data_IF_149904003129
#
_entry.id   IF_149904003129
#
_cell.length_a   1.000
_cell.length_b   1.000
_cell.length_c   1.000
_cell.angle_alpha   90.00
_cell.angle_beta   90.00
_cell.angle_gamma   90.00
#
_symmetry.space_group_name_H-M   'P 1'
#
loop_
_entity.id
_entity.type
_entity.pdbx_description
1 polymer ?
#
# COMPACT_ATOMS: atom_id res chain seq x y z
N UNK A 1 -72.08 -24.34 -30.11
CA UNK A 1 -72.32 -22.75 -30.48
C UNK A 1 -71.34 -22.44 -31.12
N UNK A 2 -70.86 -22.45 -32.53
CA UNK A 2 -70.20 -21.14 -33.14
C UNK A 2 -69.01 -20.60 -32.64
N UNK A 3 -67.85 -21.14 -32.25
CA UNK A 3 -66.75 -20.46 -34.07
C UNK A 3 -66.82 -18.87 -34.24
N UNK A 4 -65.75 -17.93 -34.06
CA UNK A 4 -64.89 -17.15 -34.82
C UNK A 4 -63.49 -16.89 -34.37
N UNK A 5 -63.19 -17.45 -35.47
CA UNK A 5 -61.67 -17.49 -35.77
C UNK A 5 -60.97 -15.62 -36.65
N UNK A 6 -60.39 -15.20 -35.89
CA UNK A 6 -60.21 -14.16 -36.39
C UNK A 6 -58.38 -13.89 -36.69
N UNK A 7 -57.78 -14.02 -37.93
CA UNK A 7 -56.91 -14.25 -38.57
C UNK A 7 -56.33 -12.41 -38.42
N UNK A 8 -55.51 -11.88 -37.75
CA UNK A 8 -54.26 -11.29 -37.98
C UNK A 8 -53.38 -11.40 -38.61
N UNK A 9 -52.87 -10.72 -39.91
CA UNK A 9 -51.79 -11.33 -40.79
C UNK A 9 -50.94 -9.88 -40.04
N UNK A 10 -50.12 -9.77 -39.56
CA UNK A 10 -48.93 -9.21 -39.31
C UNK A 10 -48.03 -8.76 -40.19
N UNK A 11 -47.97 -8.11 -41.05
CA UNK A 11 -46.75 -7.59 -42.20
C UNK A 11 -45.24 -7.35 -41.41
N UNK A 12 -44.43 -8.17 -41.10
CA UNK A 12 -43.24 -7.89 -41.21
C UNK A 12 -42.40 -6.93 -41.96
N UNK A 13 -42.35 -5.82 -41.89
CA UNK A 13 -41.24 -4.29 -42.25
C UNK A 13 -40.07 -4.80 -41.70
N UNK A 14 -39.19 -5.60 -42.40
CA UNK A 14 -37.62 -5.77 -42.23
C UNK A 14 -37.17 -4.20 -42.46
N UNK A 15 -36.70 -3.98 -41.10
CA UNK A 15 -35.57 -2.72 -41.40
C UNK A 15 -34.30 -3.10 -41.43
N UNK A 16 -33.73 -2.97 -42.61
CA UNK A 16 -32.41 -3.62 -42.51
C UNK A 16 -31.68 -2.05 -42.19
N UNK A 17 -31.35 -1.70 -40.53
CA UNK A 17 -30.33 -1.02 -39.83
C UNK A 17 -28.99 -1.28 -40.09
N UNK A 18 -28.70 -0.35 -41.39
CA UNK A 18 -26.93 -0.35 -41.86
C UNK A 18 -26.30 0.41 -40.09
N UNK A 19 -25.94 -0.87 -39.64
CA UNK A 19 -24.78 -0.36 -38.34
C UNK A 19 -23.50 0.13 -39.33
N UNK A 20 -23.30 1.35 -38.97
CA UNK A 20 -22.20 1.90 -39.82
C UNK A 20 -21.21 2.22 -38.35
N UNK A 21 -20.36 0.42 -38.54
CA UNK A 21 -19.31 1.14 -37.36
C UNK A 21 -18.37 2.07 -37.71
N UNK A 22 -18.62 2.75 -37.10
CA UNK A 22 -17.49 4.14 -37.19
C UNK A 22 -16.27 3.15 -36.25
N UNK A 23 -15.40 2.98 -37.82
CA UNK A 23 -13.91 2.42 -36.68
C UNK A 23 -13.89 3.85 -35.57
N UNK A 24 -13.90 3.98 -34.36
CA UNK A 24 -12.89 4.88 -33.85
C UNK A 24 -11.87 4.78 -34.17
N UNK A 25 -11.01 5.66 -34.64
CA UNK A 25 -9.39 5.89 -34.99
C UNK A 25 -9.39 6.03 -33.22
N UNK A 26 -8.62 4.96 -32.89
CA UNK A 26 -7.52 4.81 -31.51
C UNK A 26 -6.94 5.87 -31.99
N UNK A 27 -7.19 7.14 -30.52
CA UNK A 27 -5.91 8.13 -30.97
C UNK A 27 -4.47 7.91 -30.29
N UNK A 28 -3.33 7.49 -31.49
CA UNK A 28 -2.25 7.52 -30.83
C UNK A 28 -1.75 7.89 -29.40
N UNK A 29 -1.49 6.60 -28.80
CA UNK A 29 -1.00 7.06 -27.23
C UNK A 29 0.08 8.19 -27.18
N UNK A 30 -0.45 8.72 -26.24
CA UNK A 30 0.57 10.19 -25.42
C UNK A 30 2.01 9.94 -25.81
N UNK A 31 2.76 10.69 -26.47
CA UNK A 31 4.38 10.65 -26.15
C UNK A 31 4.58 11.44 -25.24
N UNK A 32 5.55 11.63 -24.42
CA UNK A 32 5.65 12.18 -23.34
C UNK A 32 7.64 11.84 -24.01
N UNK A 33 8.71 13.16 -23.76
CA UNK A 33 10.29 12.79 -23.88
C UNK A 33 10.62 13.33 -22.67
N UNK A 34 11.20 12.73 -21.64
CA UNK A 34 11.76 13.80 -20.96
C UNK A 34 13.42 13.72 -20.90
N UNK A 35 14.22 14.52 -21.32
CA UNK A 35 15.53 15.43 -21.70
C UNK A 35 16.10 15.62 -20.47
N UNK A 36 17.47 15.57 -20.64
CA UNK A 36 18.23 16.21 -19.80
C UNK A 36 17.84 15.46 -18.36
N UNK A 37 17.47 14.31 -18.09
CA UNK A 37 17.87 13.86 -17.04
C UNK A 37 18.76 13.36 -16.42
N UNK A 38 19.48 13.48 -14.74
CA UNK A 38 19.88 12.27 -13.91
C UNK A 38 19.21 11.15 -13.56
N UNK A 39 19.13 9.98 -14.09
CA UNK A 39 18.40 8.75 -13.54
C UNK A 39 18.85 8.39 -12.27
N UNK A 40 17.99 8.09 -11.29
CA UNK A 40 17.61 7.19 -11.07
C UNK A 40 16.93 6.01 -10.94
N UNK A 41 17.43 4.67 -11.75
CA UNK A 41 16.43 4.04 -12.45
C UNK A 41 15.76 2.26 -11.22
N UNK A 42 15.84 2.69 -9.75
CA UNK A 42 15.59 2.20 -8.77
C UNK A 42 16.58 1.45 -8.06
N UNK A 43 17.48 0.82 -8.98
CA UNK A 43 18.73 0.12 -8.46
C UNK A 43 20.19 0.75 -8.51
N UNK A 44 20.08 1.77 -8.80
CA UNK A 44 22.03 2.09 -8.98
C UNK A 44 22.20 2.55 -7.70
N UNK A 45 23.39 2.86 -7.22
CA UNK A 45 23.92 3.57 -6.19
C UNK A 45 24.05 4.57 -6.44
N UNK A 46 24.18 5.54 -7.49
CA UNK A 46 24.85 6.86 -8.56
C UNK A 46 23.45 6.90 -9.85
N UNK A 47 23.48 7.87 -9.55
CA UNK A 47 22.56 8.38 -10.80
C UNK A 47 23.06 8.63 -12.21
N UNK A 48 22.56 8.42 -13.00
CA UNK A 48 22.98 7.53 -14.45
C UNK A 48 22.63 9.34 -15.31
N UNK A 49 23.85 9.93 -15.31
CA UNK A 49 23.86 11.58 -16.03
C UNK A 49 23.51 11.52 -17.34
N UNK A 50 22.73 12.62 -18.07
CA UNK A 50 22.78 12.72 -19.35
C UNK A 50 21.44 11.93 -20.37
N UNK A 51 20.49 11.27 -19.38
CA UNK A 51 19.35 10.45 -20.13
C UNK A 51 18.28 11.39 -20.88
N UNK A 52 17.60 10.42 -21.88
CA UNK A 52 16.45 10.71 -21.99
C UNK A 52 15.51 9.64 -21.82
N UNK A 53 14.36 10.04 -20.90
CA UNK A 53 13.09 8.56 -21.39
C UNK A 53 12.02 8.81 -21.59
N UNK A 54 11.88 8.15 -22.85
CA UNK A 54 10.62 8.28 -23.78
C UNK A 54 9.42 7.26 -23.02
N UNK A 55 7.72 8.01 -22.77
CA UNK A 55 6.99 7.67 -22.62
C UNK A 55 6.12 7.56 -23.67
N UNK A 56 5.67 6.39 -23.73
CA UNK A 56 4.12 6.23 -24.70
C UNK A 56 3.56 5.06 -23.97
N UNK A 57 2.03 6.12 -23.73
CA UNK A 57 0.56 5.83 -22.79
C UNK A 57 1.08 5.46 -21.67
N UNK A 58 1.23 4.89 -20.83
CA UNK A 58 1.16 4.51 -19.68
C UNK A 58 2.51 3.66 -19.44
N UNK A 59 3.34 3.78 -20.50
CA UNK A 59 4.45 2.68 -20.31
C UNK A 59 5.89 3.37 -20.41
N UNK A 60 7.01 2.92 -19.35
CA UNK A 60 8.33 3.09 -20.53
C UNK A 60 8.60 3.35 -21.69
N UNK A 61 8.68 3.72 -22.90
CA UNK A 61 8.99 2.73 -23.73
C UNK A 61 10.54 2.72 -24.71
N UNK A 62 11.15 3.98 -24.05
CA UNK A 62 12.85 3.58 -24.05
C UNK A 62 13.37 4.67 -23.15
N UNK A 63 14.70 4.28 -22.71
CA UNK A 63 15.65 5.35 -21.79
C UNK A 63 16.66 4.93 -22.53
N UNK A 64 17.29 5.78 -22.46
CA UNK A 64 18.45 6.26 -23.50
C UNK A 64 19.83 7.18 -23.05
N UNK A 65 20.56 7.73 -23.56
CA UNK A 65 21.56 8.84 -23.70
C UNK A 65 20.96 9.68 -24.38
N UNK A 66 21.35 11.31 -24.11
CA UNK A 66 20.90 12.28 -25.00
C UNK A 66 20.50 12.49 -26.54
N UNK A 67 20.82 11.13 -27.34
CA UNK A 67 20.61 11.17 -28.67
C UNK A 67 18.96 10.27 -29.01
N UNK A 68 18.86 9.60 -28.12
CA UNK A 68 17.40 9.70 -27.87
C UNK A 68 16.02 10.50 -28.56
N UNK A 69 15.49 10.35 -29.49
CA UNK A 69 14.78 11.52 -29.82
C UNK A 69 13.45 11.25 -30.67
N UNK A 70 12.51 11.66 -30.29
CA UNK A 70 10.94 11.03 -30.42
C UNK A 70 10.29 11.89 -31.13
N UNK A 71 9.82 11.65 -32.70
CA UNK A 71 9.45 12.96 -33.22
C UNK A 71 7.58 13.22 -33.20
N UNK A 72 7.24 14.22 -32.68
CA UNK A 72 5.92 14.62 -31.81
C UNK A 72 5.54 14.56 -30.92
N UNK A 73 6.80 13.78 -29.72
CA UNK A 73 6.77 13.94 -28.16
C UNK A 73 6.47 14.94 -27.77
N UNK A 74 5.89 15.16 -26.53
CA UNK A 74 5.16 16.46 -25.64
C UNK A 74 7.40 16.53 -25.01
N UNK A 75 7.98 17.58 -25.36
CA UNK A 75 9.60 17.45 -24.49
C UNK A 75 9.08 18.41 -23.57
N UNK A 76 9.58 17.52 -22.55
CA UNK A 76 9.86 18.01 -21.05
C UNK A 76 11.55 18.15 -20.40
N UNK A 77 12.32 19.13 -20.55
CA UNK A 77 13.56 18.84 -20.17
C UNK A 77 13.42 19.26 -18.53
N UNK A 78 14.25 17.92 -18.27
CA UNK A 78 15.05 17.97 -16.40
C UNK A 78 15.67 18.91 -16.68
N UNK A 79 16.35 19.94 -17.37
CA UNK A 79 17.22 20.67 -16.36
C UNK A 79 18.34 20.12 -15.73
N UNK A 80 18.84 18.65 -15.91
CA UNK A 80 19.67 17.92 -15.09
C UNK A 80 19.06 17.44 -13.83
N UNK A 81 18.08 17.81 -13.14
CA UNK A 81 17.03 17.36 -11.88
C UNK A 81 17.15 15.81 -11.90
N UNK A 82 16.68 15.07 -11.09
CA UNK A 82 16.70 13.54 -10.78
C UNK A 82 15.12 13.55 -11.40
N UNK A 83 15.19 12.45 -12.58
CA UNK A 83 13.93 11.54 -12.49
C UNK A 83 14.59 9.96 -12.23
N UNK A 84 13.09 9.86 -11.22
CA UNK A 84 13.19 8.83 -10.12
C UNK A 84 11.79 8.17 -10.32
N UNK A 85 11.86 6.54 -10.16
CA UNK A 85 10.33 6.50 -9.81
C UNK A 85 9.82 6.80 -8.76
N UNK A 86 7.66 6.57 -9.09
CA UNK A 86 7.40 6.68 -8.01
C UNK A 86 7.62 5.73 -7.05
N UNK A 87 7.40 6.43 -5.79
CA UNK A 87 7.29 5.84 -4.30
C UNK A 87 6.62 4.83 -4.30
N UNK A 88 6.52 3.96 -3.84
CA UNK A 88 5.56 2.94 -3.40
C UNK A 88 5.54 2.55 -1.62
N UNK A 89 4.33 2.65 -0.85
CA UNK A 89 4.21 2.27 0.50
C UNK A 89 3.42 0.88 0.79
N UNK A 90 4.41 0.18 0.94
CA UNK A 90 3.61 -1.41 1.16
C UNK A 90 3.01 -1.83 2.13
N UNK A 91 2.64 -0.84 3.33
CA UNK A 91 1.59 -0.91 3.91
C UNK A 91 1.56 0.00 4.26
N UNK A 92 0.09 0.43 3.58
CA UNK A 92 -0.91 1.80 3.94
C UNK A 92 -2.35 1.51 4.30
N UNK A 93 -2.65 2.45 5.49
CA UNK A 93 -4.37 2.41 5.81
C UNK A 93 -5.17 3.52 5.18
N UNK A 94 -5.76 3.50 4.14
CA UNK A 94 -6.55 4.69 3.25
C UNK A 94 -7.60 5.06 4.48
N UNK A 95 -8.44 3.88 5.05
CA UNK A 95 -9.66 3.52 5.95
C UNK A 95 -9.89 3.90 6.96
N UNK A 96 -8.20 3.96 8.04
CA UNK A 96 -8.17 4.00 9.00
C UNK A 96 -7.39 5.25 9.65
N UNK A 97 -8.00 6.17 8.52
CA UNK A 97 -7.39 7.77 9.04
C UNK A 97 -8.41 8.90 9.59
N UNK A 98 -9.29 8.05 10.87
CA UNK A 98 -9.95 9.08 11.62
C UNK A 98 -9.18 9.51 12.75
N UNK A 99 -9.18 11.10 12.99
CA UNK A 99 -8.74 11.46 14.13
C UNK A 99 -9.86 11.18 15.22
N UNK A 100 -8.58 10.40 16.04
CA UNK A 100 -8.96 10.04 18.09
C UNK A 100 -9.59 8.50 17.79
N UNK A 101 -8.56 8.02 17.06
CA UNK A 101 -8.70 6.29 17.36
C UNK A 101 -9.45 5.56 16.85
N UNK A 102 -9.05 4.25 17.44
CA UNK A 102 -10.09 3.30 17.48
C UNK A 102 -11.78 4.31 17.67
N UNK A 103 -11.99 4.19 19.23
CA UNK A 103 -13.02 5.04 19.34
C UNK A 103 -14.37 5.55 18.26
N UNK A 104 -13.31 6.77 17.50
CA UNK A 104 -13.58 7.92 16.53
C UNK A 104 -13.98 6.46 15.07
N UNK A 105 -13.45 5.85 15.00
CA UNK A 105 -13.13 5.02 14.03
C UNK A 105 -14.75 3.96 13.78
N UNK A 106 -14.80 3.77 15.34
CA UNK A 106 -16.34 2.81 16.01
C UNK A 106 -17.65 3.70 15.79
N UNK A 107 -17.29 5.01 15.70
CA UNK A 107 -18.74 5.65 15.51
C UNK A 107 -18.71 6.38 14.35
N UNK A 108 -17.62 6.29 13.70
CA UNK A 108 -17.39 7.13 12.26
C UNK A 108 -18.71 6.58 11.14
N UNK A 109 -19.33 7.01 9.96
CA UNK A 109 -20.69 6.33 9.43
C UNK A 109 -19.46 6.21 8.15
N UNK A 110 -20.05 5.03 6.81
CA UNK A 110 -19.30 4.73 5.96
C UNK A 110 -18.73 5.53 5.09
N UNK A 111 -20.07 6.62 4.75
CA UNK A 111 -19.64 8.00 3.87
C UNK A 111 -18.27 8.78 3.99
N UNK A 112 -18.27 9.17 5.32
CA UNK A 112 -17.36 9.49 6.48
C UNK A 112 -15.86 8.83 6.11
N UNK A 113 -16.07 7.70 6.04
CA UNK A 113 -14.88 6.86 5.92
C UNK A 113 -14.07 7.02 4.38
N UNK A 114 -15.52 6.68 3.95
CA UNK A 114 -15.08 6.48 2.33
C UNK A 114 -14.69 8.54 1.76
N UNK A 115 -14.98 9.48 2.56
CA UNK A 115 -14.81 10.41 1.96
C UNK A 115 -13.02 10.20 2.19
N UNK A 116 -12.80 10.42 3.75
CA UNK A 116 -11.37 10.49 4.31
C UNK A 116 -10.22 9.97 3.45
N UNK A 117 -10.95 8.20 3.08
CA UNK A 117 -10.20 7.52 2.30
C UNK A 117 -10.01 8.00 0.96
N UNK A 118 -11.02 8.85 0.87
CA UNK A 118 -10.43 9.47 -1.17
C UNK A 118 -9.89 10.55 -0.78
N UNK A 119 -9.63 11.79 0.52
CA UNK A 119 -8.41 12.42 0.58
C UNK A 119 -7.01 11.99 0.99
N UNK A 120 -7.12 11.02 1.49
CA UNK A 120 -5.93 10.10 1.72
C UNK A 120 -5.43 9.34 0.72
N UNK A 121 -5.78 8.97 -0.26
CA UNK A 121 -5.50 8.78 -1.53
C UNK A 121 -4.97 10.11 -1.99
N UNK A 122 -4.93 10.69 -2.14
CA UNK A 122 -4.87 12.07 -2.37
C UNK A 122 -3.31 12.64 -2.22
N UNK A 123 -3.49 12.53 -0.62
CA UNK A 123 -2.33 12.35 0.24
C UNK A 123 -0.91 11.93 -0.22
N UNK A 124 -1.52 10.58 -0.66
CA UNK A 124 -0.31 9.63 -0.91
C UNK A 124 0.51 10.17 -2.03
N UNK A 125 -0.55 10.22 -2.88
CA UNK A 125 -0.24 10.65 -4.42
C UNK A 125 0.64 11.52 -4.79
N UNK A 126 0.32 13.23 -3.60
CA UNK A 126 0.96 14.39 -3.88
C UNK A 126 2.40 14.50 -2.93
N UNK A 127 1.97 13.21 -2.35
CA UNK A 127 3.61 12.75 -0.84
C UNK A 127 4.54 12.02 -2.16
N UNK A 128 4.36 11.61 -3.31
CA UNK A 128 4.83 11.14 -4.34
C UNK A 128 4.95 9.55 -4.56
N UNK A 129 3.59 9.54 -3.55
CA UNK A 129 3.55 7.88 -3.52
C UNK A 129 2.56 7.63 -4.92
N UNK A 130 3.16 6.96 -5.73
CA UNK A 130 2.57 6.39 -7.08
C UNK A 130 1.89 4.90 -6.68
N UNK A 131 1.98 4.20 -6.04
CA UNK A 131 1.63 2.84 -5.47
C UNK A 131 1.01 2.47 -4.25
N UNK A 132 0.16 2.45 -4.12
CA UNK A 132 -0.14 1.76 -2.29
C UNK A 132 -0.37 0.49 -2.37
N UNK A 133 0.35 -0.17 -1.43
CA UNK A 133 -0.46 -1.92 -0.68
C UNK A 133 -1.41 -1.58 0.78
N UNK A 134 -2.42 -1.27 0.14
CA UNK A 134 -3.65 -0.85 1.19
C UNK A 134 -4.08 -2.61 2.30
N UNK A 135 -3.47 -2.47 3.50
CA UNK A 135 -2.92 -3.92 4.39
C UNK A 135 -4.30 -4.25 5.56
N UNK A 136 -5.36 -3.68 4.94
CA UNK A 136 -6.95 -3.76 5.82
C UNK A 136 -7.29 -2.43 6.52
N UNK A 137 -8.80 -2.13 5.72
CA UNK A 137 -9.30 -1.46 5.73
C UNK A 137 -10.69 -1.82 4.76
N UNK A 138 -10.18 -2.31 4.00
CA UNK A 138 -11.51 -2.16 2.45
C UNK A 138 -10.10 -1.69 1.02
N UNK A 139 -10.34 -0.54 0.50
CA UNK A 139 -10.02 -0.51 -0.49
C UNK A 139 -10.44 -0.40 -1.81
N UNK A 140 -11.47 -1.43 -2.10
CA UNK A 140 -11.60 -1.75 -3.13
C UNK A 140 -12.83 -0.84 -3.90
N UNK A 141 -13.50 -0.13 -3.17
CA UNK A 141 -14.36 0.96 -3.46
C UNK A 141 -13.46 2.43 -4.27
N UNK A 142 -12.24 2.74 -3.29
CA UNK A 142 -11.50 4.21 -4.00
C UNK A 142 -10.69 3.45 -4.84
N UNK A 143 -9.80 2.39 -5.00
CA UNK A 143 -9.16 1.86 -5.67
C UNK A 143 -10.28 2.10 -7.52
N UNK A 144 -11.37 1.59 -7.61
CA UNK A 144 -12.32 1.91 -8.87
C UNK A 144 -12.45 3.31 -9.05
N UNK A 145 -12.66 3.87 -7.96
CA UNK A 145 -12.91 5.28 -8.30
C UNK A 145 -11.44 6.13 -8.75
N UNK A 146 -10.25 6.33 -8.10
CA UNK A 146 -8.76 5.88 -8.56
C UNK A 146 -8.71 5.98 -10.17
N UNK A 147 -8.66 4.50 -10.31
CA UNK A 147 -8.91 3.68 -11.51
C UNK A 147 -9.81 4.00 -12.45
N UNK A 148 -10.68 4.97 -12.31
CA UNK A 148 -11.46 5.58 -13.37
C UNK A 148 -11.78 7.00 -13.62
N UNK A 149 -10.28 7.86 -13.04
CA UNK A 149 -10.11 9.07 -13.25
C UNK A 149 -10.80 10.05 -12.33
N UNK A 150 -11.58 9.54 -11.33
CA UNK A 150 -12.38 10.00 -10.24
C UNK A 150 -12.10 11.09 -9.49
N UNK A 151 -10.80 10.49 -8.92
CA UNK A 151 -10.30 11.02 -7.67
C UNK A 151 -8.77 10.59 -8.17
N UNK A 152 -7.47 11.97 -7.78
CA UNK A 152 -6.39 11.84 -8.04
C UNK A 152 -5.75 10.79 -6.71
N UNK A 153 -4.86 9.44 -7.28
CA UNK A 153 -4.62 9.14 -5.88
C UNK A 153 -3.53 7.89 -6.58
N UNK A 154 -2.93 7.48 -5.68
CA UNK A 154 -2.45 6.26 -6.28
C UNK A 154 -2.64 4.71 -6.53
N UNK A 155 -1.62 3.68 -7.35
CA UNK A 155 -2.38 2.73 -8.20
C UNK A 155 -2.35 1.66 -6.63
N UNK A 156 -3.73 1.01 -6.19
CA UNK A 156 -3.84 0.63 -5.29
C UNK A 156 -4.70 -1.12 -4.91
N UNK A 157 -3.19 -1.36 -4.07
CA UNK A 157 -3.91 -3.19 -3.95
C UNK A 157 -4.06 -3.72 -2.80
N UNK A 158 -5.42 -3.86 -2.63
CA UNK A 158 -6.49 -4.05 -1.53
C UNK A 158 -5.83 -5.56 -1.19
N UNK A 159 -6.13 -5.20 0.25
CA UNK A 159 -6.12 -6.45 0.92
C UNK A 159 -7.72 -6.95 1.75
N UNK A 160 -8.65 -5.98 1.54
CA UNK A 160 -10.14 -5.65 1.91
C UNK A 160 -10.21 -5.52 3.38
N UNK A 161 -10.53 -6.29 4.08
CA UNK A 161 -10.75 -6.73 4.99
C UNK A 161 -9.32 -7.10 5.97
N UNK A 162 -9.08 -6.82 6.95
CA UNK A 162 -7.89 -7.82 7.59
C UNK A 162 -8.49 -8.71 8.48
N UNK A 163 -7.75 -9.71 8.49
CA UNK A 163 -8.31 -11.12 9.43
C UNK A 163 -8.06 -11.14 10.59
N UNK A 164 -8.91 -10.79 12.09
CA UNK A 164 -8.31 -11.43 13.11
C UNK A 164 -9.11 -12.25 13.87
N UNK A 165 -8.47 -13.34 14.76
CA UNK A 165 -8.97 -13.79 15.90
C UNK A 165 -9.82 -12.98 16.56
N UNK A 166 -10.44 -14.00 17.25
CA UNK A 166 -11.44 -13.53 18.61
C UNK A 166 -10.53 -13.00 19.56
N UNK A 167 -10.56 -11.73 20.41
CA UNK A 167 -9.91 -11.21 20.93
C UNK A 167 -8.29 -11.10 20.76
N UNK A 168 -7.91 -11.08 19.13
CA UNK A 168 -6.79 -10.72 18.35
C UNK A 168 -6.81 -9.05 18.28
N UNK A 169 -5.16 -8.73 17.54
CA UNK A 169 -5.16 -7.37 17.36
C UNK A 169 -5.93 -6.77 16.68
N UNK A 170 -7.22 -7.06 15.73
CA UNK A 170 -7.80 -6.47 14.97
C UNK A 170 -9.44 -6.52 15.09
N UNK A 171 -9.74 -7.03 16.29
CA UNK A 171 -11.33 -7.58 16.97
C UNK A 171 -11.25 -6.27 17.88
N UNK A 172 -11.62 -4.90 17.35
CA UNK A 172 -12.27 -3.87 18.13
C UNK A 172 -13.50 -3.60 18.64
N UNK A 173 -14.03 -5.02 18.92
CA UNK A 173 -15.70 -4.99 19.67
C UNK A 173 -15.22 -4.88 21.04
N UNK A 174 -16.12 -4.01 21.71
CA UNK A 174 -15.78 -3.68 23.24
C UNK A 174 -16.56 -5.12 23.48
N UNK A 175 -16.12 -4.68 25.44
CA UNK A 175 -16.17 -5.83 26.00
C UNK A 175 -17.74 -5.94 25.84
N UNK A 176 -18.83 -5.05 25.88
CA UNK A 176 -20.11 -5.33 25.99
C UNK A 176 -20.46 -5.89 24.81
N UNK A 177 -19.55 -6.00 23.50
CA UNK A 177 -20.08 -6.35 22.50
C UNK A 177 -19.48 -7.92 22.43
N UNK A 178 -19.02 -8.51 23.15
CA UNK A 178 -18.32 -9.64 23.53
C UNK A 178 -18.94 -10.56 24.69
N UNK A 179 -20.12 -10.33 24.74
CA UNK A 179 -21.14 -11.31 25.53
C UNK A 179 -21.73 -11.98 24.65
N UNK A 180 -21.68 -13.59 24.64
CA UNK A 180 -21.90 -14.67 23.93
C UNK A 180 -23.36 -14.78 24.22
N UNK A 181 -23.95 -14.17 24.72
CA UNK A 181 -25.96 -14.43 25.38
C UNK A 181 -26.40 -13.22 24.44
N UNK A 182 -25.34 -12.23 23.49
CA UNK A 182 -26.25 -11.58 22.67
C UNK A 182 -26.54 -12.00 21.09
N UNK A 183 -27.14 -11.48 20.60
CA UNK A 183 -26.96 -12.16 19.15
C UNK A 183 -26.41 -11.75 18.19
N UNK A 184 -25.67 -13.16 17.36
CA UNK A 184 -24.36 -12.56 16.35
C UNK A 184 -24.65 -11.30 15.88
N UNK A 185 -25.37 -10.87 15.17
CA UNK A 185 -24.90 -9.39 14.92
C UNK A 185 -25.04 -8.37 15.58
N UNK A 186 -25.27 -8.54 17.39
CA UNK A 186 -25.23 -7.27 17.67
C UNK A 186 -23.52 -7.52 18.67
N UNK A 187 -22.98 -8.39 18.14
CA UNK A 187 -21.66 -8.86 18.85
C UNK A 187 -20.95 -7.87 17.72
N UNK A 188 -21.12 -7.42 16.65
CA UNK A 188 -20.46 -6.83 15.06
C UNK A 188 -19.50 -5.71 15.87
N UNK A 189 -18.54 -5.35 15.77
CA UNK A 189 -17.80 -3.96 15.82
C UNK A 189 -18.56 -3.36 14.71
N UNK A 190 -18.43 -1.79 14.41
CA UNK A 190 -18.78 -0.90 13.57
C UNK A 190 -17.61 -1.49 11.87
N UNK A 191 -16.63 -1.81 12.83
CA UNK A 191 -15.76 -1.80 12.09
C UNK A 191 -15.69 -3.34 11.15
N UNK A 192 -16.24 -4.31 11.68
CA UNK A 192 -16.59 -5.30 10.63
C UNK A 192 -17.79 -5.49 9.97
N UNK A 193 -19.26 -4.54 10.22
CA UNK A 193 -20.34 -4.25 9.47
C UNK A 193 -20.14 -3.21 8.42
N UNK A 194 -18.76 -2.81 9.07
CA UNK A 194 -18.20 -1.68 7.62
C UNK A 194 -17.21 -2.77 6.63
N UNK A 195 -16.68 -3.77 7.13
CA UNK A 195 -15.81 -4.50 6.09
C UNK A 195 -14.63 -4.07 6.36
N UNK A 196 -13.88 -3.21 7.57
CA UNK A 196 -12.72 -3.27 7.62
C UNK A 196 -11.96 -4.22 8.53
N UNK A 197 -12.69 -4.71 9.15
CA UNK A 197 -12.12 -6.48 9.62
C UNK A 197 -12.85 -7.41 9.85
N UNK A 198 -12.51 -8.47 10.15
CA UNK A 198 -12.99 -9.19 10.02
C UNK A 198 -12.57 -10.49 11.15
N UNK A 199 -13.50 -10.73 12.10
CA UNK A 199 -13.45 -11.67 13.35
C UNK A 199 -13.85 -13.03 12.52
N UNK A 200 -12.55 -13.92 12.69
CA UNK A 200 -12.95 -15.00 12.12
C UNK A 200 -11.70 -16.16 13.07
N UNK A 201 -12.74 -17.28 13.32
CA UNK A 201 -12.22 -18.25 13.68
C UNK A 201 -12.37 -19.41 13.61
N UNK A 202 -11.06 -20.51 13.40
CA UNK A 202 -10.82 -21.88 13.16
C UNK A 202 -10.76 -21.85 11.43
N UNK A 203 -9.99 -23.01 11.12
CA UNK A 203 -10.06 -23.26 9.74
C UNK A 203 -11.32 -22.92 8.67
N UNK A 204 -12.46 -22.82 8.92
CA UNK A 204 -13.39 -22.55 8.15
C UNK A 204 -14.15 -21.43 8.12
N UNK A 205 -14.11 -20.63 9.36
CA UNK A 205 -13.84 -18.90 9.41
C UNK A 205 -12.77 -18.51 8.65
N UNK A 206 -11.58 -18.73 9.15
CA UNK A 206 -10.30 -18.31 8.07
C UNK A 206 -10.75 -18.24 6.56
N UNK A 207 -11.05 -19.36 6.28
CA UNK A 207 -11.26 -19.62 5.16
C UNK A 207 -12.42 -18.78 4.23
N UNK A 208 -13.80 -18.75 4.52
CA UNK A 208 -14.87 -18.15 4.31
C UNK A 208 -14.43 -16.88 4.35
N UNK A 209 -13.56 -15.82 5.17
CA UNK A 209 -13.17 -14.65 5.34
C UNK A 209 -12.02 -14.68 4.37
N UNK A 210 -11.56 -15.25 3.58
CA UNK A 210 -10.43 -14.83 2.72
C UNK A 210 -10.90 -15.04 1.27
N UNK A 211 -12.38 -16.15 0.98
CA UNK A 211 -12.42 -16.08 0.40
C UNK A 211 -13.28 -14.65 -0.29
N UNK A 212 -14.18 -14.31 0.69
CA UNK A 212 -15.37 -12.85 1.26
C UNK A 212 -14.21 -11.64 0.54
N UNK A 213 -13.05 -11.83 0.82
CA UNK A 213 -11.52 -10.61 0.39
C UNK A 213 -11.48 -10.90 -1.06
N UNK A 214 -11.27 -11.68 -1.25
CA UNK A 214 -10.63 -12.19 -2.78
C UNK A 214 -12.00 -11.81 -3.66
N UNK A 215 -13.51 -12.10 -3.51
CA UNK A 215 -14.67 -12.23 -4.18
C UNK A 215 -14.67 -10.24 -4.19
N UNK A 216 -14.43 -9.54 -3.18
CA UNK A 216 -14.68 -8.32 -3.33
C UNK A 216 -12.97 -7.39 -4.28
N UNK A 217 -11.66 -8.08 -4.63
CA UNK A 217 -11.36 -7.71 -5.60
C UNK A 217 -10.07 -7.43 -4.42
N UNK A 218 -9.67 -8.38 -3.41
CA UNK A 218 -8.25 -8.44 -3.03
C UNK A 218 -6.89 -8.90 -3.66
N UNK A 219 -5.97 -8.17 -3.75
CA UNK A 219 -4.93 -8.51 -3.84
C UNK A 219 -3.77 -9.38 -3.40
N UNK A 220 -3.96 -8.95 -1.94
CA UNK A 220 -3.39 -10.00 -1.24
C UNK A 220 -4.47 -10.46 0.15
N UNK A 221 -3.65 -10.94 0.84
CA UNK A 221 -4.89 -11.06 2.27
C UNK A 221 -3.72 -10.72 3.22
N UNK A 222 -4.29 -9.48 4.28
CA UNK A 222 -3.72 -9.52 5.52
C UNK A 222 -4.38 -10.09 6.51
N UNK A 223 -3.15 -10.73 7.76
CA UNK A 223 -4.00 -11.43 9.01
C UNK A 223 -3.18 -10.71 9.95
N UNK A 224 -3.78 -11.01 11.21
CA UNK A 224 -3.58 -10.21 12.70
C UNK A 224 -2.96 -11.60 13.66
N UNK A 225 -1.31 -12.16 13.13
CA UNK A 225 -1.00 -13.15 13.83
C UNK A 225 0.26 -13.17 15.12
N UNK A 226 -0.07 -11.96 15.13
CA UNK A 226 0.54 -11.20 16.97
C UNK A 226 -0.12 -9.86 17.55
N UNK A 227 0.08 -10.10 19.06
CA UNK A 227 -0.39 -9.10 19.35
C UNK A 227 -0.09 -7.48 19.14
N UNK A 228 -0.40 -6.03 19.02
CA UNK A 228 0.49 -5.09 19.11
C UNK A 228 -0.74 -4.39 20.22
N UNK A 229 0.80 -2.85 19.35
CA UNK A 229 0.90 -1.77 20.51
C UNK A 229 -0.78 -1.18 20.90
N UNK A 230 -0.96 -0.65 19.29
CA UNK A 230 -1.85 0.14 19.25
C UNK A 230 -3.90 -0.64 19.67
N UNK A 231 -3.65 -1.80 19.84
CA UNK A 231 -4.68 -2.46 20.71
C UNK A 231 -5.25 -2.53 21.69
N UNK A 232 -6.19 -2.63 22.55
CA UNK A 232 -6.71 -2.55 23.59
C UNK A 232 -6.71 -4.15 24.53
N UNK A 233 -6.85 -5.57 23.37
CA UNK A 233 -7.41 -6.73 23.85
C UNK A 233 -6.56 -7.85 23.97
N UNK A 234 -5.16 -7.69 23.24
CA UNK A 234 -4.60 -8.30 22.51
C UNK A 234 -3.10 -8.17 23.46
N UNK A 235 -2.35 -8.55 24.69
CA UNK A 235 -0.87 -8.47 24.93
C UNK A 235 0.06 -9.00 23.68
N UNK A 236 1.40 -7.60 23.56
CA UNK A 236 2.03 -7.90 22.83
C UNK A 236 2.91 -9.56 22.64
N UNK A 237 2.94 -10.40 23.79
CA UNK A 237 3.53 -12.08 23.45
C UNK A 237 2.30 -13.01 22.70
N UNK A 238 1.23 -12.58 22.74
CA UNK A 238 0.38 -13.18 22.69
C UNK A 238 0.68 -13.77 21.05
N UNK A 239 0.39 -15.50 20.51
CA UNK A 239 0.78 -15.78 19.20
C UNK A 239 -0.76 -15.93 18.85
N UNK A 240 -1.10 -14.97 17.82
CA UNK A 240 -2.64 -15.19 16.95
C UNK A 240 -2.85 -16.37 16.20
N UNK A 241 -3.78 -16.59 15.82
CA UNK A 241 -4.57 -18.28 14.94
C UNK A 241 -3.30 -18.97 15.15
N UNK A 242 -3.69 -20.10 15.35
CA UNK A 242 -3.07 -21.50 15.34
C UNK A 242 -2.21 -22.03 13.79
N UNK A 243 -1.14 -22.25 13.70
CA UNK A 243 -0.72 -22.81 12.54
C UNK A 243 -2.19 -23.12 11.30
N UNK A 244 -2.93 -24.71 11.50
CA UNK A 244 -3.60 -24.88 10.99
C UNK A 244 -4.62 -23.37 9.89
N UNK A 245 -4.88 -22.39 10.72
CA UNK A 245 -5.40 -21.39 10.37
C UNK A 245 -4.53 -20.38 9.58
N UNK A 246 -3.60 -19.92 9.58
CA UNK A 246 -2.32 -19.26 8.79
C UNK A 246 -2.00 -20.52 7.36
N UNK A 247 -2.27 -21.93 7.78
CA UNK A 247 -1.79 -22.52 7.10
C UNK A 247 -3.46 -22.65 5.67
N UNK A 248 -4.37 -22.44 6.14
CA UNK A 248 -5.86 -22.61 5.22
C UNK A 248 -5.91 -21.26 4.85
N UNK A 249 -5.68 -20.20 5.11
CA UNK A 249 -5.81 -18.80 4.49
C UNK A 249 -4.42 -18.86 3.41
N UNK A 250 -3.57 -19.05 3.62
CA UNK A 250 -1.75 -19.45 2.61
C UNK A 250 -2.62 -19.73 1.26
N UNK A 251 -3.44 -21.36 1.75
CA UNK A 251 -4.33 -22.11 0.81
C UNK A 251 -4.90 -21.73 -0.04
N UNK A 252 -5.84 -21.05 0.74
CA UNK A 252 -6.86 -20.31 -0.20
C UNK A 252 -6.16 -19.19 -1.22
N UNK A 253 -5.30 -18.25 -0.89
CA UNK A 253 -4.83 -17.46 -1.13
C UNK A 253 -4.05 -17.83 -2.50
N UNK A 254 -3.12 -18.73 -2.34
CA UNK A 254 -2.44 -20.00 -3.45
C UNK A 254 -3.47 -20.18 -4.57
N UNK A 255 -4.64 -20.92 -4.19
CA UNK A 255 -5.54 -21.06 -5.53
C UNK A 255 -6.13 -19.94 -5.93
N UNK A 256 -6.12 -19.16 -5.55
CA UNK A 256 -6.26 -17.56 -6.21
C UNK A 256 -4.70 -16.68 -7.31
N UNK A 257 -4.00 -17.72 -7.23
CA UNK A 257 -2.58 -17.05 -7.49
C UNK A 257 -1.73 -16.07 -7.06
N UNK A 258 -2.00 -15.65 -5.31
CA UNK A 258 -1.49 -13.95 -4.47
C UNK A 258 -1.30 -14.93 -3.25
N UNK A 259 -0.74 -13.94 -2.27
CA UNK A 259 -0.38 -13.99 -1.40
C UNK A 259 -1.02 -13.77 0.28
N UNK A 260 -0.62 -14.16 1.08
CA UNK A 260 -0.64 -13.70 3.08
C UNK A 260 0.33 -13.00 3.22
N UNK A 261 -0.08 -11.87 3.82
CA UNK A 261 0.73 -11.26 5.01
C UNK A 261 0.44 -10.85 6.05
N UNK A 262 1.57 -10.79 7.07
CA UNK A 262 1.22 -10.60 8.58
C UNK A 262 1.39 -9.88 9.43
N UNK A 263 0.72 -9.43 10.52
CA UNK A 263 1.10 -8.48 11.62
C UNK A 263 1.28 -9.58 12.75
N UNK A 264 2.68 -9.19 12.58
CA UNK A 264 3.34 -9.86 14.00
C UNK A 264 4.73 -9.71 14.29
N UNK A 265 4.83 -9.27 15.49
CA UNK A 265 6.20 -8.47 16.00
C UNK A 265 7.37 -10.00 16.96
N UNK A 266 6.48 -10.94 17.69
CA UNK A 266 7.30 -12.15 17.93
C UNK A 266 8.44 -13.00 17.06
N UNK A 267 9.18 -13.10 17.81
CA UNK A 267 10.22 -14.26 16.86
C UNK A 267 9.62 -15.98 16.73
N UNK A 268 8.63 -16.20 17.46
CA UNK A 268 7.86 -17.10 17.35
C UNK A 268 6.66 -17.34 16.47
N UNK A 269 5.96 -15.95 16.73
CA UNK A 269 5.39 -15.82 15.73
C UNK A 269 5.45 -15.22 13.96
N UNK A 270 6.48 -14.72 14.09
CA UNK A 270 7.35 -15.09 12.59
C UNK A 270 7.40 -16.25 12.20
N UNK A 271 7.87 -17.22 12.87
CA UNK A 271 8.79 -18.54 12.37
C UNK A 271 7.52 -19.39 12.03
N UNK A 272 6.42 -19.24 13.07
CA UNK A 272 4.98 -20.07 12.64
C UNK A 272 4.21 -19.51 11.12
N UNK A 273 4.85 -17.80 11.38
CA UNK A 273 3.45 -17.82 9.90
C UNK A 273 4.88 -17.95 8.80
N UNK A 274 5.90 -17.90 8.43
CA UNK A 274 7.26 -18.68 7.53
C UNK A 274 6.52 -19.80 7.15
N UNK A 275 6.63 -20.69 8.39
CA UNK A 275 6.21 -22.45 8.20
C UNK A 275 5.13 -22.56 7.85
N UNK A 276 3.70 -21.50 7.97
CA UNK A 276 2.29 -21.64 7.25
C UNK A 276 2.91 -21.07 5.73
N UNK A 277 3.75 -20.84 5.24
CA UNK A 277 4.03 -19.76 3.92
C UNK A 277 3.80 -18.55 3.78
N UNK A 278 3.92 -18.14 4.36
CA UNK A 278 3.11 -16.37 4.64
C UNK A 278 4.56 -15.83 3.42
N UNK A 279 4.16 -14.92 2.75
CA UNK A 279 5.39 -13.91 2.29
C UNK A 279 5.62 -12.40 2.26
N UNK A 280 4.74 -12.03 3.25
CA UNK A 280 5.67 -10.80 3.81
C UNK A 280 4.99 -10.49 5.43
N UNK A 281 6.28 -9.75 6.18
CA UNK A 281 6.08 -10.24 7.67
C UNK A 281 5.94 -8.63 7.72
N UNK A 282 4.63 -8.18 7.94
CA UNK A 282 4.35 -6.67 8.90
C UNK A 282 5.23 -6.25 10.09
N UNK A 283 6.46 -5.11 10.15
CA UNK A 283 6.26 -4.53 11.47
C UNK A 283 7.77 -5.56 11.99
N UNK A 284 7.34 -6.93 12.11
CA UNK A 284 8.93 -8.00 12.68
C UNK A 284 9.77 -7.45 13.81
N UNK A 285 9.84 -6.32 14.87
CA UNK A 285 10.68 -6.06 15.40
C UNK A 285 11.06 -6.38 16.64
N UNK A 286 10.55 -7.67 16.81
CA UNK A 286 11.54 -8.68 17.63
C UNK A 286 11.88 -10.22 17.07
N UNK A 287 12.67 -9.53 15.52
CA UNK A 287 13.25 -11.07 14.97
C UNK A 287 14.55 -10.83 15.23
N UNK A 288 14.78 -12.34 15.75
CA UNK A 288 16.24 -12.85 15.82
C UNK A 288 16.99 -12.77 14.55
N UNK A 289 18.44 -12.64 14.67
CA UNK A 289 19.41 -12.65 13.24
C UNK A 289 18.68 -14.38 12.68
N UNK A 290 18.50 -15.44 13.55
CA UNK A 290 18.18 -16.49 12.91
C UNK A 290 17.15 -16.69 12.12
N UNK A 291 15.79 -15.99 12.85
CA UNK A 291 14.68 -15.55 12.32
C UNK A 291 14.71 -14.44 11.04
N UNK A 292 15.46 -13.68 10.92
CA UNK A 292 15.64 -12.89 9.64
C UNK A 292 16.39 -13.43 8.41
N UNK A 293 17.21 -14.50 9.39
CA UNK A 293 17.98 -15.23 7.63
C UNK A 293 17.18 -16.14 7.45
N UNK A 294 16.23 -17.12 8.22
CA UNK A 294 14.98 -17.91 7.75
C UNK A 294 14.07 -16.80 6.81
N UNK A 295 13.56 -15.64 7.08
CA UNK A 295 13.30 -14.80 6.14
C UNK A 295 14.11 -14.21 4.74
N UNK A 296 15.47 -14.31 4.84
CA UNK A 296 15.92 -14.31 3.85
C UNK A 296 15.56 -15.67 2.69
N UNK A 297 16.23 -16.95 3.69
CA UNK A 297 16.50 -18.31 3.19
C UNK A 297 14.97 -18.53 2.21
N UNK A 298 13.78 -18.10 2.75
CA UNK A 298 12.56 -18.35 2.42
C UNK A 298 11.80 -17.18 0.93
N UNK A 299 12.73 -15.89 1.15
CA UNK A 299 12.32 -14.84 0.08
C UNK A 299 10.88 -14.36 0.57
N UNK A 300 10.88 -14.26 1.51
CA UNK A 300 10.19 -13.25 2.46
C UNK A 300 10.38 -11.90 2.86
N UNK A 301 9.64 -11.26 2.56
CA UNK A 301 9.85 -9.98 2.72
C UNK A 301 9.94 -8.52 4.60
N UNK A 302 10.61 -8.30 4.68
CA UNK A 302 10.25 -7.64 5.78
C UNK A 302 9.27 -6.14 5.69
N UNK A 303 8.54 -5.93 6.06
CA UNK A 303 7.93 -4.98 5.60
C UNK A 303 7.73 -3.96 7.11
N UNK A 304 8.74 -2.70 7.62
CA UNK A 304 8.76 -2.74 8.59
C UNK A 304 8.94 -0.81 8.69
N UNK A 305 8.05 -0.08 9.83
CA UNK A 305 7.94 0.99 9.68
C UNK A 305 8.85 1.42 10.54
N UNK A 306 10.01 2.27 10.34
CA UNK A 306 11.32 2.96 11.47
C UNK A 306 10.43 3.79 12.41
N UNK A 307 9.31 4.85 12.01
CA UNK A 307 8.45 5.11 12.70
C UNK A 307 7.82 4.75 14.33
N UNK A 308 7.65 3.37 14.46
CA UNK A 308 7.85 2.31 15.57
C UNK A 308 8.75 2.54 16.61
N UNK A 309 10.04 2.54 16.31
CA UNK A 309 11.35 2.62 16.78
C UNK A 309 11.64 3.57 16.99
N UNK A 310 11.19 4.93 16.47
CA UNK A 310 11.21 6.17 16.69
C UNK A 310 11.39 6.97 17.80
N UNK A 311 12.62 7.51 18.68
CA UNK A 311 12.30 8.63 20.29
C UNK A 311 11.49 9.19 19.86
N UNK A 312 10.57 9.50 19.11
CA UNK A 312 9.10 10.38 19.20
C UNK A 312 7.94 9.65 18.74
N UNK A 313 8.27 8.05 18.76
CA UNK A 313 6.75 7.33 18.80
C UNK A 313 5.80 7.36 20.72
N UNK A 314 7.04 7.79 21.10
CA UNK A 314 6.17 8.09 22.74
C UNK A 314 4.74 9.17 22.68
N UNK A 315 4.89 10.08 21.93
CA UNK A 315 4.29 11.44 21.76
C UNK A 315 3.25 11.21 21.23
N UNK A 316 2.83 9.71 20.12
CA UNK A 316 1.62 9.80 19.64
C UNK A 316 0.75 9.90 20.24
N UNK A 317 -0.27 10.83 19.83
CA UNK A 317 -1.78 10.86 20.50
C UNK A 317 -2.87 9.37 20.79
N UNK A 318 -2.44 9.06 19.79
CA UNK A 318 -3.23 7.38 19.51
C UNK A 318 -2.48 6.50 20.79
N UNK A 319 -1.35 6.48 21.43
CA UNK A 319 -1.04 5.75 22.16
C UNK A 319 -0.66 5.93 23.97
N UNK A 320 -1.77 7.00 23.90
CA UNK A 320 -1.39 7.63 25.10
C UNK A 320 -1.98 7.41 26.40
N UNK A 321 -3.33 6.19 26.32
CA UNK A 321 -3.63 5.28 27.57
C UNK A 321 -2.33 3.83 27.80
N UNK A 322 -2.81 4.43 29.37
CA UNK A 322 -1.71 3.49 30.14
C UNK A 322 -1.49 1.91 29.40
N UNK A 323 -2.39 1.44 29.32
CA UNK A 323 -2.12 0.11 28.57
C UNK A 323 -1.22 0.05 26.88
N UNK A 324 -1.17 1.37 26.67
CA UNK A 324 -0.79 1.05 25.17
C UNK A 324 1.04 1.55 25.58
N UNK A 325 0.95 3.03 26.49
CA UNK A 325 2.26 3.36 27.14
C UNK A 325 3.28 2.13 27.46
N UNK A 326 2.41 0.96 28.50
CA UNK A 326 3.22 -0.02 28.84
C UNK A 326 3.32 -1.05 27.71
N UNK A 327 2.86 -1.08 26.77
CA UNK A 327 2.87 -2.12 25.44
C UNK A 327 4.18 -1.53 24.65
N UNK A 328 4.19 0.05 24.54
CA UNK A 328 5.04 0.30 24.26
C UNK A 328 6.57 0.55 24.63
N UNK A 329 6.35 0.40 25.88
CA UNK A 329 7.79 0.63 26.97
C UNK A 329 8.27 -0.78 26.37
N UNK A 330 7.98 -2.13 26.51
CA UNK A 330 8.04 -3.45 26.43
C UNK A 330 8.81 -3.85 24.66
N UNK A 331 7.77 -2.66 23.90
CA UNK A 331 8.25 -2.65 22.56
C UNK A 331 9.53 -1.93 22.08
N UNK A 332 9.81 -1.21 22.28
CA UNK A 332 11.20 -0.32 22.61
C UNK A 332 12.46 -1.72 23.10
N UNK A 333 11.68 -1.86 24.39
CA UNK A 333 13.10 -2.76 25.19
C UNK A 333 13.50 -4.26 23.82
N UNK A 334 12.34 -4.98 23.43
CA UNK A 334 12.54 -6.43 22.42
C UNK A 334 13.37 -5.42 21.50
N UNK A 335 12.90 -4.10 20.75
CA UNK A 335 13.24 -4.03 19.08
C UNK A 335 14.67 -3.31 19.49
N UNK A 336 15.50 -3.36 20.23
CA UNK A 336 17.10 -2.84 21.21
C UNK A 336 17.93 -3.50 19.12
N UNK A 337 17.93 -4.68 19.34
CA UNK A 337 18.63 -5.29 18.39
C UNK A 337 18.51 -5.29 16.95
N UNK A 338 17.02 -5.16 16.81
CA UNK A 338 16.32 -4.87 15.31
C UNK A 338 17.22 -4.78 14.53
N UNK A 339 17.29 -3.27 14.44
CA UNK A 339 18.68 -2.48 13.82
C UNK A 339 19.94 -3.38 12.75
N UNK A 340 20.47 -3.51 13.81
CA UNK A 340 21.77 -3.80 13.55
C UNK A 340 21.47 -5.68 13.50
N UNK A 341 20.42 -6.37 13.75
CA UNK A 341 20.28 -7.39 13.14
C UNK A 341 19.46 -7.75 11.56
N UNK A 342 18.98 -7.13 11.14
CA UNK A 342 18.68 -6.75 9.61
C UNK A 342 19.76 -5.86 9.02
N UNK A 343 20.52 -4.97 9.13
CA UNK A 343 22.17 -4.50 8.63
C UNK A 343 22.58 -5.83 8.42
N UNK A 344 23.18 -6.82 9.35
CA UNK A 344 23.78 -8.20 9.44
C UNK A 344 23.29 -8.81 8.23
N UNK A 345 22.13 -9.24 8.25
CA UNK A 345 21.27 -10.17 7.99
C UNK A 345 20.59 -9.98 6.04
N UNK A 346 20.39 -8.09 5.96
CA UNK A 346 20.05 -7.70 5.16
C UNK A 346 18.88 -8.75 4.71
N UNK A 347 17.69 -8.93 4.90
CA UNK A 347 16.50 -9.61 4.46
C UNK A 347 16.02 -8.51 3.43
N UNK A 348 15.14 -8.92 2.76
CA UNK A 348 14.23 -8.08 1.84
C UNK A 348 13.86 -7.45 2.62
N UNK A 349 13.51 -5.98 2.27
CA UNK A 349 12.92 -5.03 2.76
C UNK A 349 11.81 -4.37 1.95
N UNK A 350 11.10 -3.70 2.71
CA UNK A 350 10.05 -2.62 1.12
C UNK A 350 9.24 -1.84 2.22
N UNK A 351 9.51 -0.52 1.96
CA UNK A 351 9.17 0.71 2.88
C UNK A 351 7.40 0.58 2.91
N UNK A 352 7.10 1.08 4.44
CA UNK A 352 5.67 1.04 4.91
C UNK A 352 5.94 2.27 6.00
N UNK A 353 4.77 2.77 5.77
CA UNK A 353 3.78 3.89 6.62
C UNK A 353 3.33 3.43 7.97
N UNK A 354 2.58 2.75 7.73
CA UNK A 354 1.60 2.17 8.56
C UNK A 354 0.90 3.42 9.26
N UNK A 355 0.65 4.09 8.70
CA UNK A 355 -0.42 5.97 9.20
C UNK A 355 -1.77 6.07 9.17
N UNK A 356 -2.01 5.90 10.53
CA UNK A 356 -3.60 5.37 11.18
C UNK A 356 -3.67 6.23 12.29
N UNK A 357 -5.30 7.44 12.24
CA UNK A 357 -5.54 8.18 13.28
C UNK A 357 -5.08 9.36 12.74
N UNK A 358 -4.36 9.53 11.54
CA UNK A 358 -3.57 10.82 11.42
C UNK A 358 -4.85 11.57 10.68
N UNK A 359 -4.77 13.02 11.27
CA UNK A 359 -5.26 13.69 10.36
C UNK A 359 -3.95 14.53 9.06
N UNK A 360 -4.52 15.20 8.25
CA UNK A 360 -3.57 15.06 6.84
C UNK A 360 -2.19 15.63 7.42
N UNK A 361 -2.25 16.29 8.04
CA UNK A 361 -0.77 17.34 8.09
C UNK A 361 -0.36 16.44 8.84
N UNK A 362 -0.48 15.96 10.32
CA UNK A 362 0.16 14.42 11.27
C UNK A 362 0.54 13.15 10.18
N UNK A 363 -0.05 12.99 9.12
CA UNK A 363 0.35 11.77 7.92
C UNK A 363 1.47 12.84 7.40
N UNK A 364 1.32 13.74 7.44
CA UNK A 364 2.47 14.39 5.88
C UNK A 364 3.75 14.10 7.02
N UNK A 365 3.98 14.79 8.07
CA UNK A 365 4.85 14.69 9.21
C UNK A 365 5.64 13.66 9.08
N UNK A 366 4.77 12.60 9.57
CA UNK A 366 4.89 11.25 9.81
C UNK A 366 5.33 10.27 8.85
N UNK A 367 4.63 10.61 7.89
CA UNK A 367 5.03 10.37 6.31
C UNK A 367 6.82 10.88 5.87
N UNK A 368 7.31 11.68 6.28
CA UNK A 368 8.09 12.74 5.86
C UNK A 368 9.51 12.03 7.16
N UNK A 369 9.09 11.59 8.60
CA UNK A 369 9.97 10.93 9.34
C UNK A 369 10.07 9.82 8.97
N UNK A 370 9.31 9.41 8.51
CA UNK A 370 9.48 7.79 8.26
C UNK A 370 10.33 7.77 6.73
N UNK A 371 10.38 8.42 6.03
CA UNK A 371 11.07 8.35 4.96
C UNK A 371 12.83 8.73 5.49
N UNK A 372 12.95 9.85 6.27
CA UNK A 372 14.64 10.25 6.78
C UNK A 372 14.98 9.09 7.92
N UNK A 373 13.82 8.61 8.88
CA UNK A 373 14.68 7.87 9.82
C UNK A 373 14.56 6.36 9.36
N UNK A 374 14.36 6.13 8.20
CA UNK A 374 14.70 4.80 7.41
C UNK A 374 15.97 4.97 6.82
N UNK A 375 16.28 6.32 6.47
CA UNK A 375 17.38 6.78 5.61
C UNK A 375 18.56 6.88 6.34
N UNK A 376 18.03 7.43 7.50
CA UNK A 376 19.03 7.52 8.73
C UNK A 376 19.75 6.21 9.65
N UNK A 377 18.87 5.35 9.21
CA UNK A 377 18.95 3.62 10.01
C UNK A 377 19.77 3.08 9.13
N UNK A 378 19.36 3.22 7.59
CA UNK A 378 19.99 1.69 6.85
C UNK A 378 20.85 3.03 5.65
N UNK A 379 20.47 4.25 5.54
CA UNK A 379 21.01 4.75 4.16
C UNK A 379 20.51 5.10 3.21
N UNK A 380 20.25 6.29 2.50
CA UNK A 380 19.20 6.99 1.60
C UNK A 380 19.29 5.40 0.43
N UNK A 381 19.92 5.52 0.39
CA UNK A 381 19.93 4.08 -0.87
C UNK A 381 19.21 3.04 -0.81
N UNK A 382 19.46 2.46 0.50
CA UNK A 382 18.20 1.37 1.10
C UNK A 382 16.83 1.86 1.05
N UNK A 383 16.73 2.67 1.88
CA UNK A 383 14.84 3.72 2.03
C UNK A 383 14.84 3.72 0.62
N UNK A 384 15.39 3.94 -0.93
CA UNK A 384 15.01 4.11 -1.85
C UNK A 384 14.34 3.06 -2.87
N UNK A 385 15.64 1.88 -2.38
CA UNK A 385 15.41 0.62 -2.92
C UNK A 385 13.69 0.15 -2.27
N UNK A 386 13.84 -0.18 -1.16
CA UNK A 386 12.61 -0.45 -0.18
C UNK A 386 11.20 0.42 -0.54
N UNK A 387 11.31 1.70 -1.00
CA UNK A 387 10.48 2.38 -1.68
C UNK A 387 9.59 2.35 -3.01
N UNK A 388 10.96 1.73 -3.73
CA UNK A 388 10.65 1.85 -5.27
C UNK A 388 10.91 0.22 -5.76
N UNK A 389 11.83 -0.25 -5.64
CA UNK A 389 12.29 -1.43 -6.83
C UNK A 389 11.70 -2.64 -5.86
N UNK A 390 12.19 -2.40 -4.74
CA UNK A 390 11.65 -3.84 -3.96
C UNK A 390 10.44 -4.01 -3.09
N UNK A 391 9.95 -2.78 -3.46
CA UNK A 391 8.21 -2.69 -3.06
C UNK A 391 7.41 -3.26 -4.24
N UNK A 392 7.86 -2.59 -4.99
CA UNK A 392 7.62 -3.32 -6.39
C UNK A 392 7.24 -4.82 -6.82
N UNK A 393 8.75 -5.11 -6.44
CA UNK A 393 8.42 -6.95 -6.16
C UNK A 393 7.51 -7.53 -5.48
N UNK A 394 7.46 -6.50 -4.59
CA UNK A 394 6.63 -7.22 -3.18
C UNK A 394 4.76 -7.41 -3.80
N UNK A 395 4.91 -6.06 -4.66
CA UNK A 395 3.67 -6.28 -4.96
C UNK A 395 3.19 -7.00 -6.30
N UNK A 396 3.99 -7.46 -7.28
CA UNK A 396 3.99 -8.59 -8.17
C UNK A 396 3.67 -9.96 -7.57
N UNK A 397 4.09 -10.30 -6.24
CA UNK A 397 3.47 -11.37 -5.53
C UNK A 397 1.96 -12.02 -5.63
N UNK A 398 1.50 -10.74 -5.80
CA UNK A 398 -0.44 -10.63 -5.96
C UNK A 398 -0.74 -11.64 -7.35
N UNK A 399 0.03 -12.12 -8.34
CA UNK A 399 0.31 -12.88 -9.15
C UNK A 399 -1.21 -12.27 -10.14
N UNK A 400 -1.74 -13.56 -10.16
CA UNK A 400 -2.64 -13.55 -10.85
C UNK A 400 -4.19 -12.13 -10.06
N UNK A 401 -3.89 -11.66 -9.23
CA UNK A 401 -4.79 -10.86 -8.66
C UNK A 401 -4.39 -9.01 -8.86
N UNK A 402 -3.28 -9.30 -9.48
CA UNK A 402 -2.53 -8.52 -9.56
C UNK A 402 -3.75 -7.33 -10.99
N UNK A 403 -3.72 -6.31 -10.10
CA UNK A 403 -4.94 -5.71 -11.25
C UNK A 403 -4.09 -4.55 -12.30
N UNK A 404 -3.07 -4.44 -12.47
CA UNK A 404 -1.41 -4.16 -12.82
C UNK A 404 -1.01 -4.60 -13.55
N UNK A 405 -0.94 -5.38 -14.80
CA UNK A 405 0.11 -6.68 -15.05
C UNK A 405 0.45 -5.61 -16.55
N UNK A 406 0.70 -4.88 -17.21
CA UNK A 406 1.16 -4.31 -18.07
C UNK A 406 3.06 -4.18 -17.99
N UNK A 407 3.37 -3.63 -16.66
CA UNK A 407 4.71 -3.35 -16.47
C UNK A 407 5.01 -3.82 -15.04
N UNK A 408 6.07 -3.82 -14.78
CA UNK A 408 6.62 -3.95 -13.50
C UNK A 408 6.49 -1.86 -12.61
N UNK A 409 6.70 -2.30 -11.37
CA UNK A 409 6.88 -1.13 -11.01
C UNK A 409 8.00 -0.55 -10.14
N UNK A 410 8.27 1.05 -10.11
CA UNK A 410 9.87 1.26 -8.87
C UNK A 410 10.66 0.88 -9.83
N UNK A 411 11.00 1.23 -11.39
CA UNK A 411 11.58 1.11 -12.47
C UNK A 411 11.55 2.25 -13.19
N UNK A 412 12.87 2.98 -13.39
CA UNK A 412 13.09 3.85 -14.45
C UNK A 412 13.74 3.02 -15.72
N UNK A 413 12.98 1.92 -16.60
CA UNK A 413 13.08 0.85 -17.65
C UNK A 413 12.16 0.34 -18.31
N UNK A 414 12.40 0.30 -19.72
CA UNK A 414 11.74 -0.11 -20.85
C UNK A 414 10.63 -1.15 -20.22
N UNK A 415 9.53 -1.20 -20.34
CA UNK A 415 8.46 -1.88 -19.88
C UNK A 415 7.79 -1.59 -19.08
N UNK A 416 8.50 -0.52 -17.77
CA UNK A 416 7.67 -0.95 -16.72
C UNK A 416 6.99 0.71 -16.85
N UNK A 417 5.85 0.86 -15.78
CA UNK A 417 5.12 1.40 -15.90
C UNK A 417 5.48 3.17 -15.56
N UNK A 418 5.00 4.14 -15.92
CA UNK A 418 5.19 5.65 -16.56
C UNK A 418 4.72 5.83 -15.34
N UNK A 419 5.46 5.55 -14.21
CA UNK A 419 5.48 6.20 -12.26
C UNK A 419 6.54 7.00 -12.48
N UNK A 420 6.55 8.44 -12.39
CA UNK A 420 7.96 9.34 -12.63
C UNK A 420 7.57 10.40 -11.28
N UNK A 421 9.00 10.66 -11.06
CA UNK A 421 9.20 11.69 -10.01
C UNK A 421 10.08 12.54 -10.56
N UNK A 422 10.40 13.69 -10.55
CA UNK A 422 11.31 14.61 -10.97
C UNK A 422 11.61 16.01 -9.82
N UNK A 423 12.47 15.59 -9.47
CA UNK A 423 13.04 16.31 -7.76
C UNK A 423 14.08 16.91 -8.25
N UNK A 424 14.08 18.21 -7.22
CA UNK A 424 15.11 19.10 -6.66
C UNK A 424 16.76 18.58 -6.32
N UNK A 425 17.85 18.22 -7.17
CA UNK A 425 18.86 17.80 -6.35
C UNK A 425 18.66 16.04 -5.96
N UNK A 426 19.90 15.41 -5.69
CA UNK A 426 20.25 14.12 -5.60
C UNK A 426 19.25 13.21 -4.08
N UNK A 427 18.53 12.67 -4.22
CA UNK A 427 18.06 11.62 -3.30
C UNK A 427 18.99 10.79 -2.41
N UNK A 428 19.73 10.13 -3.96
CA UNK A 428 21.01 9.13 -2.95
C UNK A 428 21.76 10.07 -1.98
N UNK A 429 22.10 11.34 -1.78
CA UNK A 429 22.90 12.40 -0.98
C UNK A 429 21.57 12.62 -0.15
N UNK A 430 20.41 13.37 -0.31
CA UNK A 430 19.88 14.05 0.60
C UNK A 430 18.10 13.56 0.64
N UNK A 431 17.76 12.92 0.82
CA UNK A 431 17.09 12.47 1.21
C UNK A 431 15.48 13.40 1.44
N UNK A 432 16.11 14.68 1.94
CA UNK A 432 14.96 16.06 2.22
C UNK A 432 14.25 16.27 0.61
N UNK A 433 14.66 15.82 -0.19
CA UNK A 433 14.23 16.17 -1.56
C UNK A 433 13.28 15.63 -2.21
N UNK A 434 12.90 14.37 -1.48
CA UNK A 434 12.01 13.96 -1.94
C UNK A 434 10.82 13.48 0.09
N UNK A 435 11.30 15.09 0.40
CA UNK A 435 10.41 15.12 1.60
C UNK A 435 11.02 14.70 3.29
N UNK A 436 11.79 13.87 2.89
CA UNK A 436 12.83 13.55 4.15
C UNK A 436 12.92 14.29 5.25
N UNK A 437 12.29 14.05 6.62
CA UNK A 437 12.14 14.97 7.65
C UNK A 437 12.43 14.73 8.68
N UNK A 438 13.95 14.95 9.87
CA UNK A 438 14.41 14.72 11.10
C UNK A 438 12.73 15.04 12.33
N UNK A 439 11.73 15.98 11.69
CA UNK A 439 10.81 16.39 12.89
C UNK A 439 9.56 15.62 12.55
N UNK A 440 8.82 15.56 13.52
CA UNK A 440 7.77 14.66 13.50
C UNK A 440 6.51 15.47 14.14
N UNK A 441 6.65 15.39 15.25
CA UNK A 441 5.41 15.96 16.28
C UNK A 441 5.71 17.47 16.43
N UNK A 442 7.39 18.04 16.39
CA UNK A 442 7.77 19.27 16.55
C UNK A 442 8.11 19.92 14.89
N UNK A 443 7.43 19.50 13.98
CA UNK A 443 7.74 19.74 12.62
C UNK A 443 6.89 20.89 12.25
N UNK A 444 7.80 21.80 11.51
CA UNK A 444 6.28 23.21 11.04
C UNK A 444 5.60 22.43 9.93
N UNK A 445 4.17 22.75 9.76
CA UNK A 445 3.32 22.03 8.82
C UNK A 445 3.87 22.41 7.60
N UNK A 446 3.76 21.47 6.75
CA UNK A 446 4.36 21.61 5.74
C UNK A 446 3.32 21.28 4.13
N UNK A 447 3.07 22.04 2.80
CA UNK A 447 2.24 21.95 2.24
C UNK A 447 1.99 20.60 2.20
N UNK A 448 0.85 20.14 1.08
CA UNK A 448 0.41 19.12 1.03
C UNK A 448 1.34 18.78 -0.07
N UNK A 449 1.92 19.53 -1.22
CA UNK A 449 3.02 18.78 -1.88
C UNK A 449 4.44 19.52 -1.52
N UNK A 450 5.13 18.52 -1.82
CA UNK A 450 6.52 18.81 -1.60
C UNK A 450 7.33 19.81 -2.41
N UNK A 451 7.60 20.70 -1.99
CA UNK A 451 8.26 22.05 -3.07
C UNK A 451 9.88 21.48 -3.79
N UNK A 452 10.82 20.35 -3.19
CA UNK A 452 11.36 19.87 -4.48
C UNK A 452 10.94 18.50 -5.38
N UNK A 453 10.26 18.57 -5.05
CA UNK A 453 9.37 17.42 -6.12
C UNK A 453 8.28 17.96 -7.19
N UNK A 454 9.29 18.45 -8.39
CA UNK A 454 8.54 19.25 -9.77
C UNK A 454 7.49 18.63 -10.17
N UNK A 455 7.71 17.29 -10.47
CA UNK A 455 6.83 16.50 -11.26
C UNK A 455 6.10 15.36 -10.38
N UNK A 456 5.06 15.05 -10.82
CA UNK A 456 4.65 13.74 -10.14
C UNK A 456 3.67 13.18 -11.51
N UNK A 457 4.27 11.99 -12.22
CA UNK A 457 3.80 11.79 -13.45
C UNK A 457 3.06 9.61 -12.56
N UNK A 458 1.99 9.45 -13.14
CA UNK A 458 1.09 7.94 -12.43
C UNK A 458 0.70 7.75 -13.88
N UNK A 459 0.91 6.46 -14.10
CA UNK A 459 0.21 6.04 -15.32
C UNK A 459 0.23 6.76 -16.44
N UNK A 460 1.34 6.98 -16.88
CA UNK A 460 1.76 8.43 -17.88
C UNK A 460 1.03 9.66 -18.02
N UNK A 461 0.10 9.89 -16.69
CA UNK A 461 -0.67 10.96 -16.71
C UNK A 461 0.32 11.60 -15.75
N UNK A 462 0.07 13.13 -16.37
CA UNK A 462 0.82 14.17 -15.44
C UNK A 462 0.16 15.07 -14.20
N UNK A 463 -0.03 14.85 -12.73
CA UNK A 463 -0.71 15.63 -11.45
C UNK A 463 0.10 16.50 -10.87
N UNK A 464 1.21 16.76 -11.03
CA UNK A 464 2.13 17.88 -10.68
C UNK A 464 3.21 18.16 -12.07
N UNK A 465 3.10 19.54 -12.16
CA UNK A 465 4.18 19.98 -13.49
C UNK A 465 4.40 21.68 -12.83
N UNK A 466 5.17 21.72 -11.72
CA UNK A 466 6.35 22.73 -11.46
C UNK A 466 7.41 23.40 -12.33
N UNK A 467 8.05 22.55 -13.64
CA UNK A 467 9.03 22.89 -13.97
C UNK A 467 8.58 23.64 -15.25
N UNK A 468 9.24 24.83 -15.64
CA UNK A 468 9.16 26.22 -16.05
C UNK A 468 9.05 25.46 -18.03
#
# INVERSE_FOLDING_TARGET
>A
MKSFLTSVAGLLLATAAATSTLAQEEASPALVLFTNCAVFDGHTETLIEGQNVLIEGNLISAVGDTSLEAEGANQIDCDGRTLMPGLIDAHSHLYLNINGGLGAQEAATWDEIAARAAHMANEYLYSGFTSVREMGGGGSGIKKTVDAGLIDGPRIYPAGAFLSQTSGHGDFRTASMRNPNLPPYANDSNAQRLGITYVADGVDGVMAAVRQNLSQGATQIKMMAGGGVASILDPLHTLQYQPEELEAAVRVAADWDTYVGVHVFSDEGITRAIEAGVKSIEHGFFASRETLQLMKDNDIFLVSQMTGISPYIEQNPGLQTKENQAKLALATEFSKDFVENVKEIQPKMAFQSDIVFAPAEQFRTQMDHEKWFHAELFGNHAMLIAATSSAGELLAYSGKANPYLEGPLGLIAEGAYADVLIVDGNPLEDISVIGGNEKWYDAEPRPRDIPTMRLIMKDGVIYKNTLN
#
